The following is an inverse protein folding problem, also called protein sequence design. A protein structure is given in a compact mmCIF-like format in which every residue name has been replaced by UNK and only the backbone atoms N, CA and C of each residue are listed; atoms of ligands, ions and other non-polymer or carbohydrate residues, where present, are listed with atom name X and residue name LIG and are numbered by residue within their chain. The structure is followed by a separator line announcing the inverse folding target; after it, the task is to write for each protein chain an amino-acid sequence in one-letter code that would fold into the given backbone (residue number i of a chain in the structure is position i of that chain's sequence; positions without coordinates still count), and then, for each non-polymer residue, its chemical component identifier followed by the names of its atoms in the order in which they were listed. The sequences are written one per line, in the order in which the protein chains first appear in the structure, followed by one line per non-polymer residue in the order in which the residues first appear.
data_IF_281484728791
#
_entry.id   IF_281484728791
#
_cell.length_a   1.000
_cell.length_b   1.000
_cell.length_c   1.000
_cell.angle_alpha   90.00
_cell.angle_beta   90.00
_cell.angle_gamma   90.00
#
_symmetry.space_group_name_H-M   'P 1'
#
loop_
_entity.id
_entity.type
_entity.pdbx_description
1 polymer ?
#
# COMPACT_ATOMS: atom_id res chain seq x y z
N UNK A 1 -10.66 -7.39 0.27
CA UNK A 1 -10.30 -7.03 -1.48
C UNK A 1 -9.15 -8.28 -1.70
N UNK A 2 -9.31 -8.97 -2.74
CA UNK A 2 -8.05 -9.68 -3.20
C UNK A 2 -7.04 -9.17 -4.40
N UNK A 3 -6.22 -9.92 -4.10
CA UNK A 3 -4.72 -9.16 -4.87
C UNK A 3 -5.08 -8.65 -6.58
N UNK A 4 -5.89 -9.85 -7.14
CA UNK A 4 -6.20 -9.73 -8.63
C UNK A 4 -7.09 -8.57 -8.48
N UNK A 5 -8.34 -8.08 -7.42
CA UNK A 5 -8.96 -7.40 -7.71
C UNK A 5 -8.68 -5.84 -7.11
N UNK A 6 -7.47 -5.46 -7.20
CA UNK A 6 -6.65 -4.16 -6.58
C UNK A 6 -6.02 -3.91 -8.31
N UNK A 7 -5.47 -5.04 -8.53
CA UNK A 7 -4.12 -5.38 -9.41
C UNK A 7 -5.50 -4.46 -10.98
N UNK A 8 -6.45 -5.00 -11.28
CA UNK A 8 -7.46 -4.75 -12.21
C UNK A 8 -8.21 -3.33 -11.56
N UNK A 9 -8.31 -2.86 -10.58
CA UNK A 9 -8.38 -1.74 -9.86
C UNK A 9 -7.47 -0.18 -10.19
N UNK A 10 -6.31 -0.46 -9.77
CA UNK A 10 -5.35 0.12 -10.19
C UNK A 10 -4.09 0.28 -10.77
N UNK A 11 -4.03 -1.02 -11.89
CA UNK A 11 -3.33 -1.35 -12.62
C UNK A 11 -3.88 -0.66 -14.14
N UNK A 12 -2.32 -0.08 -14.97
CA UNK A 12 -2.84 0.45 -16.09
C UNK A 12 -3.40 -0.51 -17.05
N UNK A 13 -2.76 -1.66 -16.94
CA UNK A 13 -3.43 -2.82 -17.71
C UNK A 13 -3.64 -4.48 -16.77
N UNK A 14 -4.22 -5.35 -16.99
CA UNK A 14 -4.39 -6.44 -15.91
C UNK A 14 -3.40 -7.38 -15.78
N UNK A 15 -2.35 -6.88 -16.23
CA UNK A 15 -0.84 -7.71 -16.19
C UNK A 15 -0.14 -6.99 -15.01
N UNK A 16 -0.18 -5.30 -15.22
CA UNK A 16 0.65 -4.60 -14.43
C UNK A 16 0.60 -4.44 -12.51
N UNK A 17 1.50 -5.34 -12.58
CA UNK A 17 2.15 -5.41 -11.15
C UNK A 17 3.14 -4.82 -10.79
N UNK A 18 4.00 -3.73 -11.68
CA UNK A 18 4.76 -3.41 -11.03
C UNK A 18 4.67 -1.82 -10.91
N UNK A 19 3.76 -1.08 -11.56
CA UNK A 19 3.64 0.34 -11.36
C UNK A 19 3.45 0.87 -9.48
N UNK A 20 3.88 2.11 -9.55
CA UNK A 20 4.07 2.34 -8.19
C UNK A 20 2.41 2.71 -6.96
N UNK A 21 1.35 2.74 -8.14
CA UNK A 21 -0.09 3.01 -7.77
C UNK A 21 -0.41 1.80 -7.12
N UNK A 22 0.02 0.79 -7.96
CA UNK A 22 -0.91 -1.05 -7.62
C UNK A 22 -0.13 -1.51 -6.45
N UNK A 23 1.43 -1.42 -6.43
CA UNK A 23 2.34 -1.93 -5.63
C UNK A 23 1.78 -0.83 -3.71
N UNK A 24 1.84 0.57 -4.06
CA UNK A 24 0.79 1.30 -2.52
C UNK A 24 -0.26 0.56 -2.38
N UNK A 25 -1.63 0.56 -3.39
CA UNK A 25 -3.01 -0.04 -3.04
C UNK A 25 -2.59 -1.50 -2.47
N UNK A 26 -1.55 -2.42 -3.03
CA UNK A 26 -1.32 -3.74 -2.24
C UNK A 26 -1.26 -3.51 -0.48
N UNK A 27 -0.11 -2.85 -0.63
CA UNK A 27 0.73 -2.61 0.77
C UNK A 27 -0.63 -1.96 1.66
N UNK A 28 -1.26 -0.95 0.85
CA UNK A 28 -2.32 -0.54 2.17
C UNK A 28 -3.23 -1.18 2.69
N UNK A 29 -3.25 -2.61 1.75
CA UNK A 29 -4.39 -3.78 1.94
C UNK A 29 -3.52 -4.57 3.22
N UNK A 30 -2.29 -4.73 2.89
CA UNK A 30 -2.08 -5.82 4.01
C UNK A 30 -1.57 -4.92 4.96
N UNK A 31 -1.37 -3.81 5.35
CA UNK A 31 -0.80 -2.99 6.40
C UNK A 31 -2.33 -3.18 7.26
N UNK A 32 -3.78 -2.80 6.66
CA UNK A 32 -4.88 -2.83 7.33
C UNK A 32 -4.73 -4.13 7.90
N UNK A 33 -4.76 -5.26 7.61
CA UNK A 33 -5.20 -6.68 7.30
C UNK A 33 -4.18 -6.66 8.59
N UNK A 34 -2.93 -6.51 8.84
CA UNK A 34 -1.65 -7.04 9.91
C UNK A 34 -2.20 -5.93 10.85
N UNK A 35 -2.87 -4.99 10.49
CA UNK A 35 -3.11 -4.17 12.07
C UNK A 35 -3.81 -4.65 13.01
N UNK A 36 -5.42 -5.04 12.01
CA UNK A 36 -6.08 -5.88 13.01
C UNK A 36 -5.73 -6.84 13.26
N UNK A 37 -5.18 -8.15 13.28
CA UNK A 37 -4.04 -9.07 13.63
C UNK A 37 -3.23 -8.49 14.76
N UNK A 38 -2.76 -7.53 14.78
CA UNK A 38 -1.26 -7.34 15.74
C UNK A 38 -2.01 -6.45 17.26
N UNK A 39 -3.98 -5.90 16.48
CA UNK A 39 -4.30 -5.38 17.98
C UNK A 39 -4.92 -6.42 18.85
N UNK A 40 -4.86 -7.64 18.10
CA UNK A 40 -5.56 -8.97 19.25
C UNK A 40 -4.38 -9.81 19.34
N UNK A 41 -2.77 -9.23 18.64
CA UNK A 41 -1.72 -10.40 19.55
C UNK A 41 -0.82 -9.62 19.59
N UNK A 42 -0.89 -8.49 20.58
CA UNK A 42 -0.06 -7.79 21.21
C UNK A 42 1.22 -7.63 21.42
N UNK A 43 1.54 -9.16 21.31
CA UNK A 43 3.03 -9.70 21.93
C UNK A 43 3.59 -9.92 20.63
N UNK A 44 3.22 -9.94 19.32
CA UNK A 44 3.65 -10.23 18.59
C UNK A 44 4.22 -9.46 17.75
N UNK A 45 5.67 -9.57 18.16
CA UNK A 45 7.22 -8.43 17.72
C UNK A 45 7.71 -8.79 16.57
N UNK A 46 7.34 -9.95 16.00
CA UNK A 46 7.94 -10.13 14.82
C UNK A 46 6.65 -9.51 13.58
N UNK A 47 5.87 -9.67 13.66
CA UNK A 47 4.61 -9.37 12.38
C UNK A 47 5.05 -7.82 12.80
N UNK A 48 4.97 -7.27 14.24
CA UNK A 48 5.22 -5.82 14.02
C UNK A 48 6.49 -5.01 13.25
N UNK A 49 7.50 -5.83 13.46
CA UNK A 49 8.74 -5.44 12.55
C UNK A 49 8.77 -6.00 10.75
N UNK A 50 7.59 -6.77 10.59
CA UNK A 50 7.49 -6.95 9.08
C UNK A 50 6.47 -5.45 8.80
N UNK A 51 5.66 -5.52 9.86
CA UNK A 51 4.18 -3.90 9.42
C UNK A 51 5.40 -2.85 9.05
N UNK A 52 6.22 -2.69 10.00
CA UNK A 52 7.19 -1.50 9.84
C UNK A 52 8.08 -1.43 8.54
N UNK A 53 8.06 -2.88 8.11
CA UNK A 53 8.73 -2.54 6.65
C UNK A 53 8.00 -2.11 5.52
N UNK A 54 7.14 -3.08 5.50
CA UNK A 54 5.47 -2.63 4.75
C UNK A 54 5.55 -1.22 4.47
N UNK A 55 4.86 -0.12 5.84
CA UNK A 55 5.11 0.62 5.69
C UNK A 55 6.12 1.51 5.25
N UNK A 56 7.52 1.45 5.72
CA UNK A 56 8.66 2.07 5.41
C UNK A 56 8.85 2.47 3.73
N UNK A 57 8.42 0.49 3.06
CA UNK A 57 8.44 0.61 1.49
C UNK A 57 7.61 1.34 1.27
N UNK A 58 6.36 1.44 1.81
CA UNK A 58 5.17 2.22 0.87
C UNK A 58 5.44 3.83 0.75
N UNK A 59 5.89 4.52 2.06
CA UNK A 59 6.79 5.61 2.62
C UNK A 59 7.84 6.09 0.78
N UNK A 60 8.30 5.27 0.85
CA UNK A 60 9.23 5.39 0.05
C UNK A 60 8.52 4.93 -1.76
N UNK A 61 7.93 4.64 -2.47
CA UNK A 61 6.61 4.55 -3.28
C UNK A 61 6.05 5.56 -3.49
N UNK A 62 5.25 5.87 -2.27
CA UNK A 62 4.95 7.54 -2.68
C UNK A 62 5.43 8.71 -2.96
N UNK A 63 6.88 9.19 -2.11
CA UNK A 63 7.54 9.81 -2.55
C UNK A 63 8.22 9.92 -3.81
N UNK A 64 8.56 8.62 -4.40
CA UNK A 64 9.16 8.53 -6.31
C UNK A 64 7.60 8.58 -6.85
N UNK A 65 6.11 8.80 -6.64
CA UNK A 65 5.41 8.52 -7.25
C UNK A 65 4.88 10.40 -7.26
N UNK A 66 5.51 10.67 -6.04
CA UNK A 66 4.81 12.21 -5.52
C UNK A 66 6.31 13.04 -7.07
N UNK A 67 7.17 12.49 -6.72
CA UNK A 67 8.32 13.51 -7.67
C UNK A 67 7.92 12.94 -8.97
N UNK A 68 7.44 11.45 -9.59
CA UNK A 68 7.44 11.68 -11.19
C UNK A 68 5.80 12.00 -11.48
N UNK A 69 4.87 12.25 -10.78
CA UNK A 69 3.97 11.97 -11.05
C UNK A 69 2.65 12.38 -10.26
N UNK A 70 2.46 13.70 -9.79
CA UNK A 70 1.81 14.55 -8.63
C UNK A 70 0.45 14.14 -8.50
N UNK A 71 0.36 14.45 -9.84
CA UNK A 71 -1.49 14.24 -9.90
C UNK A 71 -1.92 13.04 -9.40
N UNK A 72 -1.31 11.62 -9.97
CA UNK A 72 -1.45 10.13 -9.98
C UNK A 72 -1.03 10.28 -8.08
N UNK A 73 -0.74 10.83 -7.54
CA UNK A 73 -0.23 10.76 -6.20
C UNK A 73 -1.60 11.47 -5.08
N UNK A 74 -1.80 12.58 -6.01
CA UNK A 74 -3.26 13.38 -4.93
C UNK A 74 -4.29 12.44 -5.23
N UNK A 75 -4.69 11.65 -6.55
CA UNK A 75 -5.53 10.98 -6.33
C UNK A 75 -5.44 9.56 -5.95
N UNK A 76 -4.94 9.00 -6.08
CA UNK A 76 -4.08 7.80 -5.17
C UNK A 76 -4.77 8.02 -3.74
N UNK A 77 -3.71 9.21 -2.97
CA UNK A 77 -4.05 9.22 -1.59
C UNK A 77 -5.57 9.89 -0.96
N UNK A 78 -6.15 10.37 -2.17
CA UNK A 78 -7.57 10.52 -1.86
C UNK A 78 -8.08 9.30 -1.73
N UNK A 79 -8.19 8.83 -2.96
CA UNK A 79 -8.83 7.34 -3.11
C UNK A 79 -8.41 5.88 -2.14
N UNK A 80 -7.56 6.09 -1.22
CA UNK A 80 -6.54 5.13 -0.39
C UNK A 80 -7.18 5.16 0.75
N UNK A 81 -7.34 7.27 1.04
CA UNK A 81 -7.54 7.93 2.62
C UNK A 81 -6.44 7.61 3.11
N UNK A 82 -5.37 7.47 2.53
CA UNK A 82 -4.24 7.98 3.71
C UNK A 82 -3.89 8.42 3.42
N UNK A 83 -3.81 9.40 4.50
CA UNK A 83 -2.67 10.66 5.52
C UNK A 83 -1.08 10.35 4.87
N UNK A 84 -0.41 10.83 4.57
CA UNK A 84 0.65 11.46 3.85
C UNK A 84 1.57 12.06 4.79
#
# INVERSE_FOLDING_TARGET
MNKQEIINKYGTTDKDTGSPSVQISILTHDISKLQGHLESFKKDFHSRMGLMGKISKRRKLMQLLKQNAPVKYQDLIKELGIRG
#
